data_IF_712202503750
#
_entry.id   IF_712202503750
#
_cell.length_a   1.000
_cell.length_b   1.000
_cell.length_c   1.000
_cell.angle_alpha   90.00
_cell.angle_beta   90.00
_cell.angle_gamma   90.00
#
_symmetry.space_group_name_H-M   'P 1'
#
loop_
_entity.id
_entity.type
_entity.pdbx_description
1 polymer ?
#
# COMPACT_ATOMS: atom_id res chain seq x y z
N UNK A 1 -38.75 0.47 -20.88
CA UNK A 1 -39.10 -1.05 -21.39
C UNK A 1 -37.70 -1.36 -20.68
N UNK A 2 -37.52 -1.65 -19.58
CA UNK A 2 -36.08 -2.47 -19.09
C UNK A 2 -35.17 -2.95 -19.63
N UNK A 3 -34.18 -3.20 -19.76
CA UNK A 3 -33.70 -4.53 -20.31
C UNK A 3 -33.86 -5.56 -19.20
N UNK A 4 -33.54 -6.97 -19.34
CA UNK A 4 -33.09 -7.81 -18.68
C UNK A 4 -31.99 -7.46 -17.87
N UNK A 5 -31.54 -7.88 -16.82
CA UNK A 5 -30.17 -7.90 -16.27
C UNK A 5 -29.02 -8.75 -17.14
N UNK A 6 -28.76 -9.15 -17.91
CA UNK A 6 -28.38 -9.97 -18.98
C UNK A 6 -28.09 -8.54 -20.24
N UNK A 7 -29.28 -7.52 -20.92
CA UNK A 7 -29.08 -6.85 -21.29
C UNK A 7 -29.92 -6.81 -22.56
N UNK A 8 -30.70 -7.61 -22.42
CA UNK A 8 -31.59 -8.11 -23.33
C UNK A 8 -32.68 -7.36 -23.27
N UNK A 9 -33.33 -6.74 -24.53
CA UNK A 9 -34.37 -6.23 -25.37
C UNK A 9 -35.67 -6.98 -25.70
N UNK A 10 -36.82 -7.12 -24.66
CA UNK A 10 -37.20 -7.74 -25.39
C UNK A 10 -38.55 -7.03 -25.99
N UNK A 11 -39.44 -6.93 -27.46
CA UNK A 11 -39.75 -6.05 -27.79
C UNK A 11 -41.73 -6.20 -26.86
N UNK A 12 -42.49 -5.44 -26.43
CA UNK A 12 -43.49 -5.59 -25.72
C UNK A 12 -44.70 -6.08 -26.84
N UNK A 13 -45.05 -6.84 -26.26
CA UNK A 13 -46.53 -7.71 -26.80
C UNK A 13 -47.19 -6.55 -27.53
N UNK A 14 -48.00 -6.65 -28.49
CA UNK A 14 -48.86 -5.52 -29.31
C UNK A 14 -48.10 -4.61 -30.36
N UNK A 15 -46.86 -4.97 -30.54
CA UNK A 15 -46.07 -4.12 -31.49
C UNK A 15 -45.28 -5.03 -32.44
N UNK A 16 -46.28 -5.65 -33.49
CA UNK A 16 -45.56 -5.78 -34.62
C UNK A 16 -46.69 -5.02 -36.03
N UNK A 17 -45.97 -4.49 -35.93
CA UNK A 17 -46.33 -3.56 -37.46
C UNK A 17 -46.98 -4.60 -38.34
N UNK A 18 -47.84 -4.59 -38.50
CA UNK A 18 -48.99 -5.70 -39.83
C UNK A 18 -48.98 -4.36 -40.72
N UNK A 19 -48.46 -5.50 -42.11
CA UNK A 19 -48.77 -4.33 -43.91
C UNK A 19 -50.27 -4.32 -43.64
N UNK A 20 -50.57 -3.21 -44.22
CA UNK A 20 -51.93 -3.29 -44.79
C UNK A 20 -53.06 -2.37 -43.68
N UNK A 21 -52.38 -2.25 -42.15
CA UNK A 21 -53.16 -1.92 -41.17
C UNK A 21 -52.18 -0.13 -41.10
N UNK A 22 -53.42 0.37 -40.32
CA UNK A 22 -53.38 1.86 -40.11
C UNK A 22 -52.05 2.00 -38.35
N UNK A 23 -51.36 2.73 -38.85
CA UNK A 23 -50.28 3.17 -37.37
C UNK A 23 -51.40 4.62 -36.75
N UNK A 24 -51.99 3.84 -35.33
CA UNK A 24 -52.24 4.96 -34.96
C UNK A 24 -51.77 5.93 -33.52
N UNK A 25 -51.75 7.21 -33.40
CA UNK A 25 -51.01 7.63 -32.22
C UNK A 25 -50.90 7.38 -31.07
N UNK A 26 -52.30 6.24 -30.77
CA UNK A 26 -52.01 5.64 -29.37
C UNK A 26 -51.39 5.03 -28.93
N UNK A 27 -50.72 3.74 -29.79
CA UNK A 27 -49.67 2.66 -29.61
C UNK A 27 -48.46 3.34 -30.06
N UNK A 28 -48.21 3.84 -31.17
CA UNK A 28 -46.85 4.36 -31.85
C UNK A 28 -45.99 5.83 -31.01
N UNK A 29 -46.47 6.41 -30.58
CA UNK A 29 -45.96 7.54 -29.60
C UNK A 29 -45.41 7.25 -28.46
N UNK A 30 -46.66 6.55 -27.39
CA UNK A 30 -45.72 6.06 -26.12
C UNK A 30 -44.62 4.84 -26.31
N UNK A 31 -44.56 4.21 -27.36
CA UNK A 31 -43.76 3.41 -27.98
C UNK A 31 -42.12 4.14 -27.90
N UNK A 32 -42.35 5.15 -28.98
CA UNK A 32 -41.18 6.25 -29.53
C UNK A 32 -40.38 7.05 -28.27
N UNK A 33 -41.61 7.28 -27.14
CA UNK A 33 -41.23 7.93 -25.85
C UNK A 33 -40.31 6.73 -24.99
N UNK A 34 -40.75 5.71 -24.62
CA UNK A 34 -40.18 4.42 -23.95
C UNK A 34 -38.54 4.27 -24.71
N UNK A 35 -38.46 4.64 -26.07
CA UNK A 35 -37.03 4.35 -26.71
C UNK A 35 -36.27 5.47 -26.36
N UNK A 36 -37.00 6.60 -26.34
CA UNK A 36 -35.99 7.97 -25.60
C UNK A 36 -35.44 7.73 -24.66
N UNK A 37 -36.39 7.09 -23.64
CA UNK A 37 -36.00 7.06 -22.41
C UNK A 37 -35.04 6.01 -22.02
N UNK A 38 -35.05 4.55 -22.47
CA UNK A 38 -33.88 3.51 -22.98
C UNK A 38 -32.84 3.97 -22.94
N UNK A 39 -32.64 5.27 -24.52
CA UNK A 39 -31.68 5.48 -25.26
C UNK A 39 -30.90 6.00 -24.30
N UNK A 40 -31.52 7.07 -23.40
CA UNK A 40 -31.22 7.59 -22.36
C UNK A 40 -30.31 7.10 -21.41
N UNK A 41 -31.32 6.26 -20.40
CA UNK A 41 -30.88 5.21 -19.13
C UNK A 41 -29.43 4.59 -19.72
N UNK A 42 -29.23 3.82 -20.92
CA UNK A 42 -27.85 2.93 -21.70
C UNK A 42 -27.19 3.67 -21.20
N UNK A 43 -25.93 3.12 -20.84
CA UNK A 43 -24.51 3.11 -21.53
C UNK A 43 -23.93 2.99 -22.10
N UNK A 44 -23.64 4.19 -22.77
CA UNK A 44 -22.99 4.44 -23.95
C UNK A 44 -21.82 3.84 -24.16
N UNK A 45 -21.51 2.56 -25.29
CA UNK A 45 -20.40 2.38 -25.77
C UNK A 45 -19.16 3.10 -26.37
N UNK A 46 -19.39 4.62 -26.40
CA UNK A 46 -18.72 5.37 -26.81
C UNK A 46 -18.08 6.49 -25.76
N UNK A 47 -18.78 5.70 -24.51
CA UNK A 47 -19.22 6.88 -23.13
C UNK A 47 -19.61 8.28 -23.60
N UNK A 48 -20.77 8.32 -24.70
CA UNK A 48 -21.41 9.61 -24.13
C UNK A 48 -22.52 9.76 -23.15
N UNK A 49 -22.63 11.11 -22.79
CA UNK A 49 -23.18 11.12 -20.95
C UNK A 49 -22.52 10.53 -19.89
N UNK A 50 -22.81 11.09 -18.88
CA UNK A 50 -22.02 10.79 -17.95
C UNK A 50 -22.95 10.10 -16.95
N UNK A 51 -22.24 8.96 -16.11
CA UNK A 51 -23.16 8.03 -15.11
C UNK A 51 -23.20 9.34 -14.04
N UNK A 52 -24.83 9.10 -13.65
CA UNK A 52 -26.12 10.43 -12.38
C UNK A 52 -25.63 9.26 -11.33
N UNK A 53 -25.43 8.38 -11.41
CA UNK A 53 -25.25 7.46 -9.89
C UNK A 53 -23.64 6.58 -10.36
N UNK A 54 -23.54 6.24 -9.06
CA UNK A 54 -22.09 5.20 -8.96
C UNK A 54 -22.35 3.97 -9.73
N UNK A 55 -21.46 3.43 -10.17
CA UNK A 55 -21.22 1.94 -10.53
C UNK A 55 -21.16 1.08 -9.82
N UNK A 56 -21.97 0.14 -9.33
CA UNK A 56 -21.77 -1.15 -8.73
C UNK A 56 -21.74 -2.09 -9.50
N UNK A 57 -20.63 -3.38 -9.04
CA UNK A 57 -20.06 -4.40 -9.83
C UNK A 57 -20.14 -5.41 -8.75
N UNK A 58 -20.24 -6.63 -9.28
CA UNK A 58 -20.09 -7.68 -8.50
C UNK A 58 -19.00 -7.81 -8.15
N UNK A 59 -18.06 -8.51 -7.05
CA UNK A 59 -17.45 -8.94 -6.23
C UNK A 59 -16.63 -9.70 -7.24
N UNK A 60 -16.31 -10.52 -7.79
CA UNK A 60 -15.27 -10.97 -8.92
C UNK A 60 -14.59 -11.70 -8.15
N UNK A 61 -13.47 -12.53 -8.54
CA UNK A 61 -12.30 -13.12 -8.00
C UNK A 61 -11.28 -12.91 -9.16
N UNK A 62 -10.29 -13.83 -8.62
CA UNK A 62 -9.21 -13.74 -9.56
C UNK A 62 -9.18 -14.32 -10.98
N UNK A 63 -9.73 -15.55 -11.10
CA UNK A 63 -9.84 -16.02 -12.16
C UNK A 63 -10.79 -15.50 -13.46
N UNK A 64 -12.14 -14.51 -12.70
CA UNK A 64 -13.26 -13.79 -13.42
C UNK A 64 -13.15 -12.36 -12.41
N UNK A 65 -12.03 -11.24 -12.71
CA UNK A 65 -12.43 -9.94 -12.11
C UNK A 65 -13.75 -9.21 -12.55
N UNK A 66 -14.33 -8.80 -11.77
CA UNK A 66 -15.63 -7.87 -11.91
C UNK A 66 -15.11 -6.35 -12.88
N UNK A 67 -14.06 -6.26 -13.14
CA UNK A 67 -13.44 -5.43 -14.11
C UNK A 67 -12.31 -5.64 -15.09
N UNK A 68 -12.50 -6.35 -15.98
CA UNK A 68 -11.40 -7.12 -16.71
C UNK A 68 -11.54 -6.58 -18.52
N UNK A 69 -10.68 -7.18 -18.69
CA UNK A 69 -9.81 -6.75 -19.88
C UNK A 69 -10.44 -7.72 -21.39
N UNK A 70 -11.47 -7.34 -22.33
CA UNK A 70 -12.17 -8.20 -23.29
C UNK A 70 -10.97 -8.90 -23.83
N UNK A 71 -9.65 -8.85 -24.18
CA UNK A 71 -8.91 -9.85 -24.74
C UNK A 71 -8.19 -10.50 -23.19
N UNK A 72 -8.21 -10.09 -22.05
CA UNK A 72 -7.69 -10.92 -21.04
C UNK A 72 -8.49 -10.61 -19.39
N UNK A 73 -9.67 -11.59 -19.72
CA UNK A 73 -10.44 -11.80 -19.22
C UNK A 73 -10.24 -12.37 -17.68
N UNK A 74 -8.96 -12.83 -17.66
CA UNK A 74 -8.32 -12.76 -16.05
C UNK A 74 -7.18 -11.96 -15.85
N UNK A 75 -7.39 -10.89 -16.07
CA UNK A 75 -6.80 -9.89 -16.07
C UNK A 75 -7.42 -8.41 -15.39
N UNK A 76 -7.63 -7.64 -14.26
CA UNK A 76 -8.43 -6.98 -13.81
C UNK A 76 -8.61 -6.67 -12.31
N UNK A 77 -9.69 -5.97 -11.91
CA UNK A 77 -10.01 -5.70 -10.73
C UNK A 77 -10.95 -6.24 -9.68
N UNK A 78 -10.97 -6.63 -8.63
CA UNK A 78 -12.10 -7.27 -8.29
C UNK A 78 -12.30 -7.11 -6.45
N UNK A 79 -13.26 -8.00 -5.85
CA UNK A 79 -13.58 -7.81 -4.48
C UNK A 79 -12.86 -8.86 -3.68
N UNK A 80 -11.88 -9.20 -3.09
CA UNK A 80 -11.76 -10.69 -2.80
C UNK A 80 -12.45 -10.68 -1.09
N UNK A 81 -12.30 -9.66 -0.32
CA UNK A 81 -13.73 -9.54 0.96
C UNK A 81 -13.83 -7.99 1.30
N UNK A 82 -14.95 -8.41 2.71
CA UNK A 82 -15.09 -6.70 2.74
C UNK A 82 -14.05 -5.85 2.67
N UNK A 83 -14.11 -5.23 2.43
CA UNK A 83 -12.59 -4.20 2.42
C UNK A 83 -11.72 -4.25 1.60
N UNK A 84 -11.80 -5.45 1.11
CA UNK A 84 -10.43 -5.77 0.31
C UNK A 84 -10.39 -5.85 -1.05
N UNK A 85 -9.70 -5.01 -1.91
CA UNK A 85 -9.82 -4.78 -3.30
C UNK A 85 -8.54 -5.33 -3.48
N UNK A 86 -8.22 -6.04 -4.95
CA UNK A 86 -7.37 -6.59 -5.21
C UNK A 86 -7.52 -6.55 -6.76
N UNK A 87 -5.76 -6.40 -7.59
CA UNK A 87 -5.84 -6.41 -9.09
C UNK A 87 -5.49 -7.91 -9.45
N UNK A 88 -5.54 -8.70 -10.47
CA UNK A 88 -5.28 -9.89 -11.36
C UNK A 88 -4.53 -9.56 -12.18
N UNK A 89 -3.61 -10.79 -12.91
CA UNK A 89 -3.04 -10.32 -13.67
C UNK A 89 -2.59 -11.76 -14.34
N UNK A 90 -3.03 -12.43 -15.50
CA UNK A 90 -3.21 -13.85 -15.50
C UNK A 90 -3.73 -14.70 -14.77
N UNK A 91 -4.97 -14.47 -13.88
CA UNK A 91 -5.90 -15.22 -12.58
C UNK A 91 -4.96 -14.86 -11.01
N UNK A 92 -3.20 -14.23 -11.17
CA UNK A 92 -2.99 -14.16 -9.80
C UNK A 92 -2.87 -12.67 -9.49
N UNK A 93 -3.21 -12.68 -7.87
CA UNK A 93 -3.32 -10.96 -7.77
C UNK A 93 -1.85 -10.75 -7.64
N UNK A 94 -1.77 -9.14 -7.77
CA UNK A 94 -0.46 -8.52 -8.27
C UNK A 94 -0.50 -7.47 -7.22
N UNK A 95 -2.07 -7.24 -6.68
CA UNK A 95 -2.19 -5.91 -5.98
C UNK A 95 -2.89 -5.84 -5.04
N UNK A 96 -2.81 -5.55 -3.92
CA UNK A 96 -4.00 -5.01 -2.61
C UNK A 96 -4.27 -3.83 -2.06
N UNK A 97 -5.56 -3.56 -2.18
CA UNK A 97 -5.99 -2.32 -1.40
C UNK A 97 -6.72 -2.90 -0.68
N UNK A 98 -6.67 -2.64 1.31
CA UNK A 98 -7.18 -2.99 2.40
C UNK A 98 -7.08 -1.65 3.34
N UNK A 99 -8.28 -1.03 3.72
CA UNK A 99 -8.01 -0.25 5.30
C UNK A 99 -7.20 -0.54 6.07
N UNK A 100 -6.13 0.37 6.28
CA UNK A 100 -4.98 -0.33 7.70
C UNK A 100 -5.38 1.60 8.55
N UNK A 101 -5.30 1.24 9.50
CA UNK A 101 -4.74 2.63 10.61
C UNK A 101 -3.48 2.60 10.11
N UNK A 102 -3.08 4.27 9.60
CA UNK A 102 -1.61 4.78 9.69
C UNK A 102 -0.89 4.29 7.62
N UNK A 103 -1.21 5.10 7.20
CA UNK A 103 -0.03 5.32 6.39
C UNK A 103 1.24 4.77 5.74
N UNK A 104 1.12 3.34 5.89
CA UNK A 104 2.27 2.65 5.56
C UNK A 104 1.98 2.11 4.38
N UNK A 105 2.97 2.53 3.04
CA UNK A 105 2.92 1.78 2.06
C UNK A 105 3.89 0.83 2.08
N UNK A 106 3.22 -0.18 1.89
CA UNK A 106 3.68 -1.52 2.40
C UNK A 106 4.01 -2.30 0.69
N UNK A 107 5.17 -2.01 0.22
CA UNK A 107 5.67 -2.55 -1.11
C UNK A 107 6.07 -4.32 -0.43
N UNK A 108 5.59 -5.27 -1.20
CA UNK A 108 5.49 -6.58 -0.84
C UNK A 108 6.01 -7.09 -2.19
N UNK A 109 7.11 -7.71 -2.29
CA UNK A 109 7.81 -8.44 -3.41
C UNK A 109 7.20 -10.17 -3.24
N UNK A 110 6.65 -10.54 -4.38
CA UNK A 110 6.60 -11.84 -4.42
C UNK A 110 7.32 -12.77 -4.09
N UNK A 111 6.90 -13.28 -2.83
CA UNK A 111 7.97 -14.09 -2.14
C UNK A 111 7.74 -13.71 -0.19
N UNK A 112 7.10 -13.16 0.23
CA UNK A 112 6.48 -12.37 1.45
C UNK A 112 7.35 -12.11 2.26
N UNK A 113 8.83 -11.69 1.93
CA UNK A 113 9.93 -10.64 2.90
C UNK A 113 9.73 -9.10 2.59
N UNK A 114 8.86 -8.90 3.82
CA UNK A 114 8.33 -7.51 3.82
C UNK A 114 9.63 -6.64 4.17
N UNK A 115 9.85 -5.68 2.82
CA UNK A 115 10.42 -5.00 2.99
C UNK A 115 10.44 -3.38 3.57
N UNK A 116 10.81 -2.83 4.77
CA UNK A 116 10.00 -1.95 5.37
C UNK A 116 10.78 -0.54 4.58
N UNK A 117 10.55 -0.14 3.36
CA UNK A 117 10.55 1.59 3.02
C UNK A 117 11.05 2.58 4.01
N UNK A 118 11.69 3.33 4.57
CA UNK A 118 11.85 3.63 5.48
C UNK A 118 10.92 4.54 5.29
N UNK A 119 11.20 5.78 6.41
CA UNK A 119 9.67 7.17 6.67
C UNK A 119 11.28 8.50 5.97
N UNK A 120 10.21 9.27 5.19
CA UNK A 120 10.73 10.41 4.85
C UNK A 120 10.05 11.46 5.89
N UNK A 121 11.29 12.24 6.29
CA UNK A 121 11.13 13.58 7.22
C UNK A 121 11.06 12.91 8.26
N UNK A 122 11.44 11.88 8.93
CA UNK A 122 11.56 11.05 10.77
C UNK A 122 10.96 12.79 11.77
N UNK A 123 10.24 12.23 12.62
CA UNK A 123 9.84 13.15 13.93
C UNK A 123 11.31 13.14 14.53
N UNK A 124 11.86 14.42 15.19
CA UNK A 124 13.25 14.14 16.30
C UNK A 124 12.65 14.06 17.67
N UNK A 125 13.18 13.33 17.77
CA UNK A 125 13.20 12.79 19.44
C UNK A 125 14.69 13.12 20.07
N UNK A 126 14.24 13.93 21.06
CA UNK A 126 15.73 14.23 22.27
C UNK A 126 15.81 13.21 23.19
N UNK A 127 17.00 12.83 22.81
CA UNK A 127 17.28 12.17 24.42
C UNK A 127 18.31 12.88 25.45
N UNK A 128 17.97 13.38 26.71
CA UNK A 128 18.50 13.48 27.95
C UNK A 128 18.55 12.77 29.02
N UNK A 129 18.81 11.64 28.55
CA UNK A 129 18.61 10.69 29.61
C UNK A 129 18.78 9.22 29.35
N UNK A 130 19.71 8.08 29.56
CA UNK A 130 19.52 6.88 29.63
C UNK A 130 18.42 6.65 28.63
N UNK A 131 18.73 5.56 27.87
CA UNK A 131 17.35 5.40 26.88
C UNK A 131 17.47 3.59 26.41
N UNK A 132 16.30 3.08 26.61
CA UNK A 132 16.74 1.91 26.03
C UNK A 132 15.97 1.89 24.81
N UNK A 133 16.15 1.76 23.34
CA UNK A 133 15.90 1.81 22.27
C UNK A 133 14.54 0.79 21.99
N UNK A 134 13.49 1.11 21.05
CA UNK A 134 12.08 0.29 20.94
C UNK A 134 12.00 0.34 19.89
N UNK A 135 10.94 -0.66 19.38
CA UNK A 135 10.23 -0.79 17.83
C UNK A 135 9.88 0.26 17.50
N UNK A 136 9.00 1.30 18.48
CA UNK A 136 8.10 2.78 18.44
C UNK A 136 9.08 3.63 17.53
N UNK A 137 10.62 3.58 18.31
CA UNK A 137 11.76 4.25 17.42
C UNK A 137 11.94 4.69 16.30
N UNK A 138 11.39 3.43 15.46
CA UNK A 138 11.56 3.23 13.99
C UNK A 138 11.37 3.95 12.93
N UNK A 139 10.21 5.15 13.25
CA UNK A 139 9.38 6.13 13.19
C UNK A 139 10.52 7.66 13.29
N UNK A 140 11.43 7.77 13.83
CA UNK A 140 11.86 8.99 14.70
C UNK A 140 13.58 8.75 14.02
N UNK A 141 14.03 10.53 14.49
CA UNK A 141 15.26 10.79 14.39
C UNK A 141 15.89 10.72 15.73
N UNK A 142 16.65 10.20 16.04
CA UNK A 142 16.87 10.20 18.13
C UNK A 142 18.62 10.88 17.99
N UNK A 143 18.51 11.44 18.76
CA UNK A 143 19.80 12.82 19.31
C UNK A 143 19.46 12.71 20.43
N UNK A 144 21.02 12.55 20.56
CA UNK A 144 21.58 12.83 22.27
C UNK A 144 22.12 14.03 22.25
N UNK A 145 21.71 14.63 23.70
CA UNK A 145 21.82 15.61 23.86
C UNK A 145 22.63 16.02 25.03
N UNK A 146 23.39 14.89 25.63
CA UNK A 146 23.98 15.16 26.72
C UNK A 146 25.29 13.82 26.64
N UNK A 147 26.53 14.20 27.20
CA UNK A 147 27.61 13.18 27.12
C UNK A 147 27.16 12.33 28.02
N UNK A 148 27.62 10.99 28.26
CA UNK A 148 27.64 10.13 28.96
C UNK A 148 26.18 9.23 29.22
N UNK A 149 25.86 8.98 28.20
CA UNK A 149 24.18 8.42 27.99
C UNK A 149 24.90 6.93 27.76
N UNK A 150 23.85 6.29 28.61
CA UNK A 150 23.97 4.83 28.04
C UNK A 150 22.71 4.12 27.34
N UNK A 151 22.70 4.00 26.31
CA UNK A 151 21.99 3.91 24.92
C UNK A 151 21.76 1.74 24.72
N UNK A 152 20.84 1.49 25.49
CA UNK A 152 20.45 0.11 25.43
C UNK A 152 19.85 -0.19 23.89
N UNK A 153 20.45 -1.14 23.30
CA UNK A 153 19.86 -1.87 22.32
C UNK A 153 19.21 -3.14 22.35
N UNK A 154 18.15 -3.14 22.15
CA UNK A 154 17.36 -4.51 22.01
C UNK A 154 17.20 -5.00 20.91
N UNK A 155 16.47 -6.64 21.32
CA UNK A 155 15.79 -7.24 19.90
C UNK A 155 15.22 -7.04 19.26
N UNK A 156 15.42 -5.96 18.37
CA UNK A 156 13.86 -5.50 17.52
C UNK A 156 13.63 -6.41 16.54
N UNK A 157 12.37 -6.26 15.60
CA UNK A 157 11.99 -6.78 13.96
C UNK A 157 13.06 -6.85 13.09
N UNK A 158 13.08 -7.98 12.23
CA UNK A 158 14.06 -7.95 11.35
C UNK A 158 13.85 -6.38 10.67
N UNK A 159 14.73 -6.06 9.57
CA UNK A 159 14.60 -4.97 8.56
C UNK A 159 13.75 -3.75 9.47
N UNK A 160 14.75 -3.34 10.86
CA UNK A 160 14.16 -2.56 11.55
C UNK A 160 15.41 -1.36 11.02
N UNK A 161 15.39 -0.05 11.07
CA UNK A 161 16.28 1.18 10.66
C UNK A 161 16.34 2.20 11.60
N UNK A 162 16.91 2.55 12.74
CA UNK A 162 17.08 3.37 13.40
C UNK A 162 18.38 4.36 13.32
N UNK A 163 18.05 5.71 13.50
CA UNK A 163 19.44 7.11 13.21
C UNK A 163 19.54 7.20 14.94
N UNK A 164 20.65 7.21 15.05
CA UNK A 164 21.05 8.31 16.17
C UNK A 164 22.11 9.15 15.66
N UNK A 165 22.11 10.23 16.48
CA UNK A 165 22.94 11.61 16.06
C UNK A 165 23.29 12.31 17.53
N UNK A 166 24.76 11.93 17.28
CA UNK A 166 25.49 12.51 18.48
C UNK A 166 25.37 14.26 18.92
N UNK A 167 25.18 14.97 17.77
CA UNK A 167 25.33 16.26 17.83
C UNK A 167 26.28 17.08 17.94
N UNK A 168 26.50 17.29 18.98
CA UNK A 168 28.04 17.72 19.65
C UNK A 168 28.81 17.12 21.08
N UNK A 169 27.81 16.00 21.84
CA UNK A 169 28.24 15.43 22.53
C UNK A 169 28.95 14.29 22.34
N UNK A 170 30.52 13.62 23.32
CA UNK A 170 30.93 12.92 23.01
C UNK A 170 30.94 11.89 23.90
N UNK A 171 30.90 10.39 24.06
CA UNK A 171 30.90 9.33 24.68
C UNK A 171 29.12 8.97 25.08
N UNK A 172 28.32 8.83 23.92
CA UNK A 172 27.16 7.92 24.39
C UNK A 172 27.94 6.23 24.13
N UNK A 173 27.51 5.69 25.36
CA UNK A 173 28.03 4.06 25.56
C UNK A 173 26.87 3.20 24.65
N UNK A 174 27.22 2.98 23.46
CA UNK A 174 25.92 1.94 23.36
C UNK A 174 26.05 0.23 23.76
N UNK A 175 25.15 0.16 24.68
CA UNK A 175 25.03 -1.20 25.33
C UNK A 175 24.57 -2.26 24.66
N UNK A 176 24.73 -3.15 23.92
CA UNK A 176 23.76 -4.46 23.42
C UNK A 176 23.25 -5.43 24.71
N UNK A 177 22.15 -5.15 24.51
CA UNK A 177 21.23 -6.28 25.57
C UNK A 177 21.76 -8.05 24.86
N UNK A 178 21.06 -8.53 26.16
CA UNK A 178 21.78 -10.06 26.33
C UNK A 178 21.25 -10.51 24.58
N UNK A 179 22.14 -11.60 23.57
CA UNK A 179 21.70 -12.32 23.01
C UNK A 179 21.59 -11.40 21.02
N UNK A 180 22.09 -10.18 21.06
CA UNK A 180 22.14 -8.97 20.44
C UNK A 180 23.87 -9.52 19.59
N UNK A 181 24.20 -9.37 18.73
CA UNK A 181 25.75 -9.43 17.63
C UNK A 181 25.52 -7.73 17.33
N UNK A 182 26.26 -7.24 17.57
CA UNK A 182 26.48 -5.55 16.59
C UNK A 182 27.69 -6.27 15.86
N UNK A 183 27.73 -5.58 14.33
CA UNK A 183 28.67 -5.75 13.80
C UNK A 183 29.37 -4.17 13.40
N UNK A 184 29.94 -3.85 13.01
CA UNK A 184 30.35 -2.73 13.06
C UNK A 184 30.64 -2.35 11.68
N UNK A 185 30.09 -1.36 10.68
CA UNK A 185 30.99 -1.31 9.26
C UNK A 185 31.81 0.15 9.22
N UNK A 186 32.71 0.11 8.59
CA UNK A 186 33.38 1.32 7.94
C UNK A 186 32.73 1.98 6.93
N UNK A 187 33.14 3.35 6.82
CA UNK A 187 32.24 3.98 5.21
C UNK A 187 32.52 3.55 3.93
N UNK A 188 33.05 2.39 3.94
CA UNK A 188 32.86 1.81 2.40
C UNK A 188 32.33 0.26 2.53
N UNK A 189 31.69 -0.20 4.04
CA UNK A 189 31.29 -1.60 3.83
C UNK A 189 31.82 -2.18 4.70
N UNK A 190 33.08 -2.12 5.25
CA UNK A 190 34.12 -3.66 5.65
C UNK A 190 33.65 -3.40 6.84
N UNK A 191 33.87 -4.55 7.46
CA UNK A 191 33.80 -5.09 8.58
C UNK A 191 34.94 -4.61 10.12
N UNK A 192 34.80 -3.73 11.31
CA UNK A 192 35.70 -3.40 11.91
C UNK A 192 35.47 -4.29 13.08
N UNK A 193 36.77 -4.64 13.30
CA UNK A 193 36.86 -5.72 14.92
C UNK A 193 37.21 -4.87 15.80
N UNK A 194 36.26 -5.28 17.01
CA UNK A 194 37.28 -4.85 18.38
C UNK A 194 36.43 -4.22 19.42
N UNK A 195 36.40 -3.08 20.41
CA UNK A 195 35.69 -1.84 21.11
C UNK A 195 35.80 -0.84 19.47
N UNK A 196 34.78 -0.51 19.42
CA UNK A 196 33.99 0.98 18.89
C UNK A 196 33.11 1.89 19.52
N UNK A 197 33.64 3.06 19.10
CA UNK A 197 33.09 4.63 19.61
C UNK A 197 32.24 5.73 18.21
N UNK A 198 31.32 5.67 18.87
CA UNK A 198 30.60 7.16 18.01
C UNK A 198 31.28 8.39 18.68
N UNK A 199 32.11 9.04 17.45
CA UNK A 199 32.58 10.57 17.59
C UNK A 199 31.22 11.17 17.67
N UNK A 200 31.55 12.45 18.47
CA UNK A 200 30.98 13.56 18.71
C UNK A 200 30.20 13.98 17.21
N UNK A 201 28.96 14.10 16.85
CA UNK A 201 28.64 15.27 15.83
C UNK A 201 28.36 13.68 14.61
N UNK A 202 28.43 13.03 14.90
CA UNK A 202 28.16 11.73 14.10
C UNK A 202 27.04 11.28 13.98
N UNK A 203 26.25 11.09 12.54
CA UNK A 203 25.06 10.13 12.47
C UNK A 203 25.63 8.87 12.38
N UNK A 204 25.13 7.70 12.83
CA UNK A 204 25.12 6.39 12.76
C UNK A 204 23.90 5.79 12.77
N UNK A 205 23.73 4.81 11.61
CA UNK A 205 22.22 3.90 11.36
C UNK A 205 22.60 2.52 11.97
N UNK A 206 21.49 2.49 12.91
CA UNK A 206 21.16 0.95 13.31
C UNK A 206 20.69 0.14 12.31
N UNK A 207 20.85 -1.08 12.31
CA UNK A 207 19.83 -1.81 10.94
C UNK A 207 20.23 -3.29 11.29
N UNK A 208 18.72 -3.38 11.95
CA UNK A 208 18.49 -5.10 12.02
C UNK A 208 18.84 -5.83 10.56
N UNK A 209 19.36 -6.37 10.45
CA UNK A 209 19.66 -7.45 9.66
C UNK A 209 18.63 -8.92 9.68
N UNK A 210 18.69 -8.96 11.01
CA UNK A 210 18.05 -10.27 11.89
C UNK A 210 17.33 -9.56 13.17
N UNK A 211 16.70 -10.23 13.90
CA UNK A 211 16.58 -9.37 15.12
C UNK A 211 17.42 -9.85 16.48
N UNK A 212 18.12 -10.52 15.85
CA UNK A 212 19.53 -10.73 16.81
C UNK A 212 20.70 -9.94 15.93
N UNK A 213 20.48 -9.35 15.12
CA UNK A 213 22.19 -9.02 14.56
C UNK A 213 21.77 -7.80 14.17
N UNK A 214 23.11 -6.98 14.82
CA UNK A 214 22.46 -5.02 14.71
C UNK A 214 24.03 -4.59 13.77
N UNK A 215 23.75 -4.14 12.73
CA UNK A 215 24.56 -3.56 11.79
C UNK A 215 24.78 -2.13 11.73
N UNK A 216 25.95 -1.66 12.44
CA UNK A 216 26.29 -0.05 12.56
C UNK A 216 26.97 0.53 11.60
N UNK A 217 26.60 1.30 10.83
CA UNK A 217 27.26 2.08 10.13
C UNK A 217 27.04 3.61 9.81
N UNK A 218 27.92 4.41 9.31
CA UNK A 218 27.83 6.00 9.56
C UNK A 218 29.34 6.63 9.39
N UNK A 219 29.09 7.67 9.25
CA UNK A 219 30.40 8.87 10.26
C UNK A 219 30.43 8.42 11.45
N UNK A 220 31.69 8.93 11.54
CA UNK A 220 32.72 8.89 13.20
C UNK A 220 32.80 7.77 13.76
N UNK A 221 32.38 6.35 13.33
CA UNK A 221 32.67 5.33 13.88
C UNK A 221 33.90 5.15 13.82
N UNK A 222 35.15 4.60 15.38
CA UNK A 222 36.33 4.39 15.31
C UNK A 222 36.10 3.40 16.54
#
# INVERSE_FOLDING_TARGET
MPRDASGNYSLPAGNPVVAGTVITPTWANPTMGDLGNEMTDSLSRSGKGGMLNPLLIPNGDSNLPALSWINEPTTGLYRAAANDIRYAVGALFVAQWRPRVNGSFLVSDIGGTLKKSGFRNPTRVVIDANKTLAQADENTYQRINLDALDITVPTLEAFTELKIDTWLFSATTLIQDVGITMRWMDGAGGLLTGNRSISAGSIVTLYWETATTLVLYGNGIS
#
